data_IF_378234145698
#
_entry.id   IF_378234145698
#
_cell.length_a   1.000
_cell.length_b   1.000
_cell.length_c   1.000
_cell.angle_alpha   90.00
_cell.angle_beta   90.00
_cell.angle_gamma   90.00
#
_symmetry.space_group_name_H-M   'P 1'
#
loop_
_entity.id
_entity.type
_entity.pdbx_description
1 polymer ?
#
# COMPACT_ATOMS: atom_id res chain seq x y z
N UNK A 1 59.75 9.43 8.68
CA UNK A 1 59.45 8.81 8.06
C UNK A 1 57.63 8.16 9.05
N UNK A 2 56.94 8.50 8.53
CA UNK A 2 55.66 8.25 8.81
C UNK A 2 54.56 7.11 7.98
N UNK A 3 54.07 5.98 8.00
CA UNK A 3 53.53 4.95 6.82
C UNK A 3 52.78 4.05 7.87
N UNK A 4 51.74 5.03 8.37
CA UNK A 4 50.49 3.96 9.20
C UNK A 4 49.14 5.29 8.91
N UNK A 5 48.08 5.15 7.71
CA UNK A 5 47.44 4.16 8.13
C UNK A 5 46.22 4.20 7.22
N UNK A 6 46.28 3.04 6.04
CA UNK A 6 45.83 3.21 4.43
C UNK A 6 45.13 2.04 4.40
N UNK A 7 45.19 0.81 5.47
CA UNK A 7 44.46 -0.57 5.26
C UNK A 7 42.86 -0.82 5.96
N UNK A 8 42.65 0.27 6.42
CA UNK A 8 41.24 0.04 7.07
C UNK A 8 40.00 0.18 6.51
N UNK A 9 40.16 0.91 5.19
CA UNK A 9 38.42 1.55 4.69
C UNK A 9 38.33 0.66 3.93
N UNK A 10 38.88 -0.29 3.15
CA UNK A 10 38.14 -1.07 2.07
C UNK A 10 37.90 -2.36 2.38
N UNK A 11 37.57 -2.74 3.66
CA UNK A 11 36.67 -3.86 3.79
C UNK A 11 35.55 -3.58 4.10
N UNK A 12 34.72 -2.68 4.22
CA UNK A 12 33.25 -2.42 4.53
C UNK A 12 32.80 -2.38 3.18
N UNK A 13 32.75 -2.33 2.27
CA UNK A 13 32.29 -2.17 0.95
C UNK A 13 31.97 -3.64 0.55
N UNK A 14 32.17 -4.37 0.95
CA UNK A 14 32.25 -6.36 0.44
C UNK A 14 31.01 -6.63 0.92
N UNK A 15 30.21 -5.45 1.78
CA UNK A 15 29.20 -6.73 2.79
C UNK A 15 27.81 -6.36 2.06
N UNK A 16 28.02 -5.57 1.26
CA UNK A 16 26.61 -5.58 0.17
C UNK A 16 26.45 -6.92 -1.14
N UNK A 17 25.92 -8.08 -0.26
CA UNK A 17 25.06 -9.02 -0.79
C UNK A 17 24.28 -8.44 -2.26
N UNK A 18 24.60 -9.04 -3.31
CA UNK A 18 24.28 -8.80 -4.34
C UNK A 18 22.24 -8.55 -4.48
N UNK A 19 21.63 -7.47 -4.16
CA UNK A 19 20.30 -7.49 -4.43
C UNK A 19 20.18 -8.44 -5.53
N UNK A 20 19.30 -9.65 -5.28
CA UNK A 20 19.01 -10.16 -6.62
C UNK A 20 17.98 -9.15 -7.40
N UNK A 21 18.62 -8.85 -8.57
CA UNK A 21 17.67 -8.32 -9.04
C UNK A 21 16.67 -8.65 -9.50
N UNK A 22 15.43 -7.99 -9.25
CA UNK A 22 14.04 -8.30 -9.34
C UNK A 22 13.66 -8.46 -10.69
N UNK A 23 14.05 -9.45 -11.04
CA UNK A 23 13.21 -9.83 -12.85
C UNK A 23 11.90 -9.58 -13.22
N UNK A 24 11.84 -8.26 -13.31
CA UNK A 24 10.37 -7.68 -13.80
C UNK A 24 10.11 -7.68 -15.02
N UNK A 25 10.92 -9.06 -15.89
CA UNK A 25 10.41 -8.93 -17.47
C UNK A 25 9.32 -9.99 -17.20
N UNK A 26 8.31 -9.66 -18.26
CA UNK A 26 7.18 -10.56 -18.62
C UNK A 26 7.79 -11.54 -18.85
N UNK A 27 7.56 -12.96 -18.58
CA UNK A 27 7.52 -13.98 -18.85
C UNK A 27 7.16 -14.35 -20.29
N UNK A 28 7.71 -14.91 -20.84
CA UNK A 28 7.70 -15.18 -23.13
C UNK A 28 6.44 -16.08 -22.99
N UNK A 29 6.61 -17.44 -22.11
CA UNK A 29 5.19 -18.34 -21.53
C UNK A 29 4.08 -18.31 -21.22
N UNK A 30 3.64 -16.37 -20.48
CA UNK A 30 2.50 -15.87 -20.10
C UNK A 30 1.55 -16.14 -21.58
N UNK A 31 -0.14 -15.96 -21.10
CA UNK A 31 -1.13 -16.08 -22.03
C UNK A 31 -0.85 -14.98 -23.00
N UNK A 32 -0.56 -13.74 -22.76
CA UNK A 32 -0.18 -12.88 -23.86
C UNK A 32 0.71 -12.01 -22.69
N UNK A 33 2.29 -11.51 -23.21
CA UNK A 33 3.00 -11.24 -22.99
C UNK A 33 3.16 -9.83 -23.15
N UNK A 34 2.32 -9.25 -24.19
CA UNK A 34 2.68 -7.87 -24.93
C UNK A 34 0.79 -7.50 -24.57
N UNK A 35 1.03 -6.43 -24.90
CA UNK A 35 -0.21 -5.63 -25.06
C UNK A 35 -0.25 -5.07 -26.51
N UNK A 36 -1.24 -5.12 -27.18
CA UNK A 36 -1.49 -4.46 -28.25
C UNK A 36 -2.26 -3.01 -28.05
N UNK A 37 -2.68 -2.48 -26.86
CA UNK A 37 -2.87 -1.47 -26.48
C UNK A 37 -1.48 -0.48 -26.59
N UNK A 38 -1.62 0.26 -26.55
CA UNK A 38 -0.53 2.21 -26.75
C UNK A 38 -1.03 2.84 -25.36
N UNK A 39 0.08 2.98 -24.73
CA UNK A 39 -0.03 4.21 -23.55
C UNK A 39 -1.55 5.03 -24.27
N UNK A 40 -1.78 5.62 -25.10
CA UNK A 40 -2.74 6.95 -25.28
C UNK A 40 -4.03 5.91 -25.34
N UNK A 41 -4.30 4.64 -25.74
CA UNK A 41 -5.37 4.02 -25.81
C UNK A 41 -5.77 3.53 -24.40
N UNK A 42 -4.85 3.05 -23.41
CA UNK A 42 -5.25 2.96 -22.01
C UNK A 42 -5.39 4.30 -21.45
N UNK A 43 -4.98 5.20 -21.52
CA UNK A 43 -5.04 6.77 -21.15
C UNK A 43 -6.66 7.29 -21.52
N UNK A 44 -7.35 6.88 -22.75
CA UNK A 44 -8.45 7.11 -23.65
C UNK A 44 -9.40 6.32 -22.16
N UNK A 45 -9.01 5.12 -22.35
CA UNK A 45 -9.85 3.92 -21.25
C UNK A 45 -10.07 4.37 -20.22
N UNK A 46 -8.87 4.81 -19.25
CA UNK A 46 -9.00 5.59 -18.18
C UNK A 46 -9.75 6.81 -17.80
N UNK A 47 -9.91 7.84 -18.64
CA UNK A 47 -10.51 9.25 -18.87
C UNK A 47 -11.61 8.80 -19.11
N UNK A 48 -12.31 7.61 -20.03
CA UNK A 48 -14.07 7.04 -19.98
C UNK A 48 -14.26 6.72 -19.01
N UNK A 49 -13.87 5.77 -18.34
CA UNK A 49 -14.15 5.55 -16.67
C UNK A 49 -13.98 6.54 -15.76
N UNK A 50 -13.58 7.10 -15.81
CA UNK A 50 -13.34 8.67 -14.61
C UNK A 50 -14.93 9.08 -15.03
N UNK A 51 -14.93 9.26 -16.40
CA UNK A 51 -16.27 10.74 -16.51
C UNK A 51 -17.63 9.56 -16.34
N UNK A 52 -17.37 8.56 -15.97
CA UNK A 52 -18.66 7.53 -16.01
C UNK A 52 -18.82 7.83 -14.22
N UNK A 53 -17.87 7.45 -13.73
CA UNK A 53 -18.03 7.19 -12.02
C UNK A 53 -17.85 8.74 -11.54
N UNK A 54 -17.15 9.84 -12.05
CA UNK A 54 -17.12 10.94 -11.18
C UNK A 54 -18.29 11.92 -10.79
N UNK A 55 -19.64 11.57 -11.81
CA UNK A 55 -20.59 12.14 -11.75
C UNK A 55 -21.28 11.51 -10.73
N UNK A 56 -21.08 9.46 -10.27
CA UNK A 56 -21.67 9.50 -8.71
C UNK A 56 -20.91 9.44 -7.14
N UNK A 57 -19.92 10.22 -7.24
CA UNK A 57 -19.38 10.41 -6.12
C UNK A 57 -20.18 11.36 -5.95
N UNK A 58 -20.60 11.03 -4.34
CA UNK A 58 -21.30 12.18 -3.40
C UNK A 58 -20.12 13.42 -3.07
N UNK A 59 -20.56 14.54 -3.53
CA UNK A 59 -19.60 15.75 -2.93
C UNK A 59 -19.30 15.83 -1.34
N UNK A 60 -20.34 15.47 -0.93
CA UNK A 60 -20.19 16.02 0.81
C UNK A 60 -19.50 15.20 1.29
N UNK A 61 -18.59 13.83 0.98
CA UNK A 61 -18.42 13.20 1.41
C UNK A 61 -16.87 12.22 0.21
N UNK A 62 -17.33 12.90 -0.21
CA UNK A 62 -15.66 12.49 -1.31
C UNK A 62 -16.01 10.81 -1.78
N UNK A 63 -16.98 10.00 -1.40
CA UNK A 63 -17.49 8.86 -1.57
C UNK A 63 -18.60 7.81 -2.61
N UNK A 64 -18.16 6.53 -2.79
CA UNK A 64 -19.37 5.96 -4.19
C UNK A 64 -20.61 6.16 -2.79
N UNK A 65 -21.44 6.11 -3.06
CA UNK A 65 -22.91 5.88 -2.35
C UNK A 65 -22.62 4.57 -1.72
N UNK A 66 -22.82 3.75 -2.86
CA UNK A 66 -23.00 2.25 -3.10
C UNK A 66 -22.30 1.13 -2.80
N UNK A 67 -21.07 1.93 -2.55
CA UNK A 67 -19.61 1.28 -1.99
C UNK A 67 -19.47 0.96 -0.81
N UNK A 68 -19.58 -0.07 0.14
CA UNK A 68 -18.82 -0.16 1.66
C UNK A 68 -17.92 0.57 1.91
N UNK A 69 -17.37 0.10 2.77
CA UNK A 69 -16.43 0.94 4.01
C UNK A 69 -14.82 0.43 2.73
N UNK A 70 -14.57 -0.35 2.84
CA UNK A 70 -13.23 -1.33 2.40
C UNK A 70 -13.19 -1.08 0.84
N UNK A 71 -14.19 -0.86 0.20
CA UNK A 71 -14.63 -0.75 -1.31
C UNK A 71 -14.15 0.88 -1.85
N UNK A 72 -14.84 1.60 -0.67
CA UNK A 72 -14.65 2.79 -0.93
C UNK A 72 -12.97 3.26 -0.93
N UNK A 73 -12.08 2.40 0.23
CA UNK A 73 -10.83 3.05 0.94
C UNK A 73 -9.86 2.33 -0.77
N UNK A 74 -10.35 1.13 -1.48
CA UNK A 74 -10.16 1.00 -2.73
C UNK A 74 -10.57 2.13 -3.80
N UNK A 75 -11.26 2.50 -4.11
CA UNK A 75 -12.00 3.53 -4.95
C UNK A 75 -11.09 4.81 -4.67
N UNK A 76 -11.02 5.24 -3.75
CA UNK A 76 -9.85 6.13 -3.18
C UNK A 76 -8.66 6.18 -3.61
N UNK A 77 -8.05 4.98 -3.17
CA UNK A 77 -6.63 4.26 -3.77
C UNK A 77 -6.36 4.60 -5.58
N UNK A 78 -7.22 3.95 -6.08
CA UNK A 78 -7.40 4.17 -8.03
C UNK A 78 -7.83 5.84 -8.24
N UNK A 79 -7.91 6.13 -7.76
CA UNK A 79 -8.07 8.03 -7.84
C UNK A 79 -7.22 8.53 -7.69
N UNK A 80 -6.08 8.19 -6.40
CA UNK A 80 -4.63 8.50 -6.28
C UNK A 80 -3.75 7.79 -7.08
N UNK A 81 -3.94 6.78 -7.33
CA UNK A 81 -3.15 6.26 -8.01
C UNK A 81 -2.77 6.49 -9.61
N UNK A 82 -3.91 7.30 -10.15
CA UNK A 82 -4.44 7.67 -11.52
C UNK A 82 -3.86 9.08 -11.58
N UNK A 83 -4.08 9.95 -10.63
CA UNK A 83 -3.46 11.08 -10.48
C UNK A 83 -2.32 11.16 -10.77
N UNK A 84 -1.54 10.34 -9.33
CA UNK A 84 -0.12 10.01 -9.79
C UNK A 84 0.62 9.69 -10.89
N UNK A 85 0.36 8.84 -11.96
CA UNK A 85 0.49 8.33 -12.69
C UNK A 85 0.53 9.51 -13.82
N UNK A 86 -0.54 10.48 -13.71
CA UNK A 86 -0.64 11.62 -14.69
C UNK A 86 -0.96 12.39 -14.01
N UNK A 87 -0.05 13.27 -13.46
CA UNK A 87 -0.56 14.45 -12.58
C UNK A 87 -1.27 16.12 -13.05
N UNK A 88 -0.99 16.27 -14.89
CA UNK A 88 -0.94 16.80 -15.46
C UNK A 88 -3.01 16.45 -16.16
N UNK A 89 -3.52 15.35 -16.22
CA UNK A 89 -4.91 15.48 -16.80
C UNK A 89 -5.72 14.64 -16.00
N UNK A 90 -5.33 14.74 -14.64
CA UNK A 90 -6.76 14.42 -13.93
C UNK A 90 -6.55 14.88 -12.46
N UNK A 91 -7.44 15.45 -11.92
CA UNK A 91 -7.80 16.36 -10.83
C UNK A 91 -8.97 16.38 -9.72
N UNK A 92 -8.67 14.55 -9.47
CA UNK A 92 -9.33 14.22 -8.13
C UNK A 92 -8.79 13.92 -6.95
N UNK A 93 -8.19 15.24 -6.71
CA UNK A 93 -7.21 15.43 -5.68
C UNK A 93 -8.18 16.01 -4.75
N UNK A 94 -9.39 17.31 -5.09
CA UNK A 94 -10.32 17.37 -4.25
C UNK A 94 -11.17 16.64 -3.52
N UNK A 95 -11.68 15.55 -4.50
CA UNK A 95 -12.81 14.33 -4.23
C UNK A 95 -11.70 13.35 -3.17
N UNK A 96 -10.76 12.95 -3.29
CA UNK A 96 -9.76 12.26 -2.58
C UNK A 96 -9.50 12.80 -1.05
N UNK A 97 -9.02 14.08 -1.04
CA UNK A 97 -9.18 15.17 0.19
C UNK A 97 -9.92 14.96 0.87
N UNK A 98 -11.42 15.30 0.26
CA UNK A 98 -12.63 15.11 0.95
C UNK A 98 -13.08 13.49 1.95
N UNK A 99 -12.61 12.62 0.43
CA UNK A 99 -13.06 11.08 0.84
C UNK A 99 -12.08 10.69 2.09
N UNK A 100 -10.74 11.15 2.35
CA UNK A 100 -10.15 10.55 3.26
C UNK A 100 -10.45 11.22 4.38
N UNK A 101 -10.75 12.64 4.41
CA UNK A 101 -11.04 13.70 5.49
C UNK A 101 -12.40 13.27 6.27
N UNK A 102 -13.46 12.74 5.30
CA UNK A 102 -14.82 12.01 5.55
C UNK A 102 -14.59 11.07 6.34
N UNK A 103 -13.85 10.10 6.00
CA UNK A 103 -13.17 8.71 6.35
C UNK A 103 -13.01 8.69 8.06
N UNK A 104 -11.92 9.89 8.20
CA UNK A 104 -11.34 10.46 9.75
C UNK A 104 -12.65 10.92 10.81
N UNK A 105 -13.49 11.66 9.73
CA UNK A 105 -14.37 12.50 10.82
C UNK A 105 -15.29 11.35 11.21
N UNK A 106 -16.08 10.39 10.49
CA UNK A 106 -16.99 9.28 10.51
C UNK A 106 -16.48 8.67 11.35
N UNK A 107 -15.40 7.50 11.06
CA UNK A 107 -14.70 6.44 11.59
C UNK A 107 -14.10 6.82 13.48
N UNK A 108 -13.87 7.96 14.10
CA UNK A 108 -13.56 8.56 15.39
C UNK A 108 -12.41 7.85 15.50
N UNK A 109 -11.14 8.02 15.95
CA UNK A 109 -9.41 7.13 16.01
C UNK A 109 -9.76 5.82 16.71
N UNK A 110 -10.96 5.56 17.41
CA UNK A 110 -11.00 4.08 18.39
C UNK A 110 -11.40 2.90 17.61
N UNK A 111 -12.35 2.72 16.34
CA UNK A 111 -12.21 1.80 15.44
C UNK A 111 -10.81 1.12 14.89
N UNK A 112 -10.45 2.05 13.86
CA UNK A 112 -9.49 1.72 13.07
C UNK A 112 -8.59 1.35 13.91
N UNK A 113 -8.25 1.79 15.54
CA UNK A 113 -6.66 1.61 16.15
C UNK A 113 -7.04 0.27 17.18
N UNK A 114 -8.86 -0.17 16.91
CA UNK A 114 -8.73 -1.39 17.46
C UNK A 114 -8.86 -3.03 16.50
N UNK A 115 -8.22 -3.68 16.16
CA UNK A 115 -7.69 -5.39 15.78
C UNK A 115 -7.31 -5.36 14.92
N UNK A 116 -6.82 -6.71 14.11
CA UNK A 116 -6.98 -6.77 12.55
C UNK A 116 -8.32 -6.51 11.78
N UNK A 117 -7.72 -5.19 10.98
CA UNK A 117 -8.82 -4.40 10.37
C UNK A 117 -7.98 -4.40 9.13
N UNK A 118 -8.60 -5.26 8.10
CA UNK A 118 -8.35 -4.99 6.73
C UNK A 118 -8.50 -3.81 6.19
N UNK A 119 -10.17 -3.18 6.53
CA UNK A 119 -10.17 -1.80 6.29
C UNK A 119 -9.38 -0.85 6.09
N UNK A 120 -8.76 -0.92 7.79
CA UNK A 120 -7.64 0.03 8.05
C UNK A 120 -6.42 -0.31 7.56
N UNK A 121 -5.93 -1.44 7.15
CA UNK A 121 -5.12 -1.36 6.02
C UNK A 121 -5.36 -0.96 4.71
N UNK A 122 -6.86 -1.18 3.73
CA UNK A 122 -6.71 -0.28 2.66
C UNK A 122 -7.06 1.25 2.74
N UNK A 123 -7.08 1.56 3.54
CA UNK A 123 -7.19 2.80 4.20
C UNK A 123 -6.04 3.59 4.24
N UNK A 124 -4.98 2.75 4.92
CA UNK A 124 -3.43 2.95 4.94
C UNK A 124 -2.92 3.01 3.58
N UNK A 125 -2.93 1.87 2.46
CA UNK A 125 -2.95 2.14 1.44
C UNK A 125 -3.31 3.19 0.71
N UNK A 126 -4.45 3.48 0.87
CA UNK A 126 -4.72 4.72 0.02
C UNK A 126 -4.58 5.93 0.58
N UNK A 127 -4.29 6.10 1.75
CA UNK A 127 -3.49 7.95 2.68
C UNK A 127 -2.21 7.96 1.82
N UNK A 128 -1.35 6.34 1.79
CA UNK A 128 0.16 6.94 1.29
C UNK A 128 -0.11 6.83 -0.16
N UNK A 129 -1.06 6.50 -1.07
CA UNK A 129 -1.39 6.69 -2.29
C UNK A 129 -1.66 8.37 -2.65
N UNK A 130 -2.30 8.41 -1.67
CA UNK A 130 -2.83 9.80 -1.71
C UNK A 130 -1.13 11.02 -1.35
N UNK A 131 -0.34 11.04 0.03
CA UNK A 131 0.62 11.49 -0.23
C UNK A 131 1.16 11.50 -1.27
N UNK A 132 1.63 10.52 -1.92
CA UNK A 132 2.59 10.24 -3.63
C UNK A 132 2.10 10.83 -4.31
N UNK A 133 0.62 10.88 -5.04
CA UNK A 133 0.21 12.18 -5.67
C UNK A 133 0.00 13.48 -5.57
N UNK A 134 0.23 14.09 -4.36
CA UNK A 134 -0.49 15.24 -4.48
C UNK A 134 0.59 15.73 -3.00
N UNK A 135 1.48 15.20 -2.34
CA UNK A 135 2.48 15.50 -1.17
C UNK A 135 1.84 16.17 -0.06
N UNK A 136 0.88 15.89 0.24
CA UNK A 136 0.28 16.59 1.62
C UNK A 136 0.52 16.09 2.67
N UNK A 137 1.79 16.30 4.07
CA UNK A 137 2.19 15.90 4.69
C UNK A 137 1.36 15.14 5.68
N UNK A 138 0.02 15.65 6.12
CA UNK A 138 -1.15 14.85 6.65
C UNK A 138 -1.82 13.62 6.41
N UNK A 139 -1.77 13.15 4.77
CA UNK A 139 -1.63 11.93 4.34
C UNK A 139 -0.81 10.83 5.18
N UNK A 140 0.21 11.15 4.85
CA UNK A 140 1.88 10.59 4.90
C UNK A 140 1.67 10.20 6.65
N UNK A 141 0.83 11.36 7.42
CA UNK A 141 1.02 11.18 8.95
C UNK A 141 -0.24 10.29 9.15
N UNK A 142 -1.17 9.92 8.13
CA UNK A 142 -1.97 9.57 8.63
C UNK A 142 -2.37 8.14 8.35
N UNK A 143 -1.02 7.40 7.16
CA UNK A 143 -1.04 6.58 6.47
C UNK A 143 0.12 5.45 7.76
N UNK A 144 1.25 6.49 8.41
CA UNK A 144 1.79 6.07 9.55
C UNK A 144 0.91 5.88 10.87
N UNK A 145 0.02 6.77 11.27
CA UNK A 145 -0.87 6.35 12.21
C UNK A 145 -1.61 4.92 12.01
N UNK A 146 -2.08 4.59 11.11
CA UNK A 146 -2.83 3.38 10.62
C UNK A 146 -1.92 2.28 10.68
N UNK A 147 -0.45 2.31 9.77
CA UNK A 147 0.39 1.51 10.10
C UNK A 147 0.56 0.77 11.47
N UNK A 148 1.61 1.83 11.98
CA UNK A 148 1.99 1.64 13.35
C UNK A 148 0.80 0.84 14.40
N UNK A 149 -0.57 1.22 14.10
CA UNK A 149 -1.70 0.58 14.53
C UNK A 149 -1.88 -1.08 14.28
N UNK A 150 -1.59 -1.09 12.92
CA UNK A 150 -2.01 -2.40 12.59
C UNK A 150 -0.99 -3.37 12.45
N UNK A 151 0.13 -2.71 12.51
CA UNK A 151 1.47 -3.92 12.60
C UNK A 151 1.43 -4.33 13.46
N UNK A 152 0.80 -3.95 15.28
CA UNK A 152 0.80 -4.87 15.69
C UNK A 152 0.23 -5.74 15.82
N UNK A 153 -0.63 -6.25 14.93
CA UNK A 153 -1.26 -7.68 14.40
C UNK A 153 -0.68 -8.59 13.93
N UNK A 154 0.54 -8.05 13.53
CA UNK A 154 1.33 -8.80 12.18
C UNK A 154 1.84 -10.39 12.76
N UNK A 155 1.63 -11.32 12.36
CA UNK A 155 2.56 -12.11 12.37
C UNK A 155 3.87 -11.90 12.49
N UNK A 156 4.86 -12.05 13.37
CA UNK A 156 5.82 -12.08 13.25
C UNK A 156 6.62 -13.85 13.08
N UNK A 157 7.76 -14.24 12.90
CA UNK A 157 7.91 -15.91 12.62
C UNK A 157 8.10 -15.78 14.03
N UNK A 158 8.18 -15.53 15.22
CA UNK A 158 8.71 -16.14 16.36
C UNK A 158 6.95 -16.01 16.66
N UNK A 159 5.67 -15.48 16.44
CA UNK A 159 4.21 -15.82 16.81
C UNK A 159 4.10 -17.06 15.66
N UNK A 160 4.34 -16.98 14.32
CA UNK A 160 4.52 -18.27 13.36
C UNK A 160 4.76 -19.31 14.44
N UNK A 161 6.07 -19.41 14.56
CA UNK A 161 6.51 -20.69 14.83
C UNK A 161 5.70 -21.27 16.29
N UNK A 162 5.43 -20.58 17.29
CA UNK A 162 4.61 -20.58 18.31
C UNK A 162 3.14 -20.80 17.97
N UNK A 163 3.00 -20.90 17.31
CA UNK A 163 1.22 -20.89 16.50
C UNK A 163 0.46 -19.92 17.54
N UNK A 164 0.76 -18.65 17.88
CA UNK A 164 -0.05 -17.77 18.73
C UNK A 164 0.44 -16.52 18.21
N UNK A 165 -0.33 -15.66 18.96
CA UNK A 165 0.10 -13.91 19.05
C UNK A 165 -0.27 -13.00 20.32
N UNK A 166 0.50 -12.72 20.72
CA UNK A 166 0.24 -11.84 22.51
C UNK A 166 -1.10 -11.03 22.20
N UNK A 167 -1.36 -10.52 20.69
CA UNK A 167 -2.42 -9.61 20.95
C UNK A 167 -4.03 -10.23 20.39
N UNK A 168 -3.75 -11.68 20.26
CA UNK A 168 -5.22 -12.63 19.16
C UNK A 168 -5.37 -13.75 20.15
N UNK A 169 -6.46 -13.72 20.11
CA UNK A 169 -7.32 -15.01 21.38
C UNK A 169 -7.17 -16.39 20.83
N UNK A 170 -6.37 -16.40 19.47
CA UNK A 170 -6.65 -17.92 18.62
C UNK A 170 -5.26 -18.18 18.73
N UNK A 171 -4.61 -19.54 18.49
CA UNK A 171 -3.84 -20.32 18.28
C UNK A 171 -4.09 -20.33 16.55
N UNK A 172 -2.59 -20.59 16.06
CA UNK A 172 -3.18 -20.91 14.67
C UNK A 172 -1.74 -22.13 14.10
N UNK A 173 -2.06 -22.86 13.41
CA UNK A 173 -0.95 -23.96 12.98
C UNK A 173 0.24 -23.00 12.52
N UNK A 174 1.65 -24.39 13.69
CA UNK A 174 2.96 -23.29 13.43
C UNK A 174 3.31 -23.95 11.58
N UNK A 175 2.64 -25.08 11.75
CA UNK A 175 2.76 -25.68 10.09
C UNK A 175 2.35 -25.12 8.83
N UNK A 176 2.10 -25.31 7.62
CA UNK A 176 1.49 -25.55 6.73
C UNK A 176 2.10 -26.47 6.13
N UNK A 177 0.72 -27.74 5.61
CA UNK A 177 1.00 -28.39 4.85
C UNK A 177 2.54 -29.48 5.19
N UNK A 178 3.07 -29.49 6.58
CA UNK A 178 3.86 -30.54 7.39
C UNK A 178 5.26 -29.08 6.76
N UNK A 179 5.39 -28.48 6.27
CA UNK A 179 6.12 -27.24 6.19
C UNK A 179 5.91 -25.76 7.24
N UNK A 180 7.36 -25.69 7.59
CA UNK A 180 7.16 -24.16 9.04
C UNK A 180 7.12 -23.13 7.92
N UNK A 181 5.86 -22.40 8.36
CA UNK A 181 5.42 -21.24 7.87
C UNK A 181 6.97 -20.27 8.03
N UNK A 182 7.88 -20.17 7.04
CA UNK A 182 8.66 -18.80 6.62
C UNK A 182 7.59 -17.82 6.17
N UNK A 183 7.55 -16.51 7.26
CA UNK A 183 7.39 -15.00 6.58
C UNK A 183 8.66 -14.48 5.82
N UNK A 184 7.95 -13.34 4.79
CA UNK A 184 9.08 -13.07 4.14
C UNK A 184 9.67 -12.03 5.59
N UNK A 185 10.96 -12.32 5.64
CA UNK A 185 11.70 -11.12 6.42
C UNK A 185 11.58 -9.61 5.81
N UNK A 186 10.62 -8.55 6.27
CA UNK A 186 11.02 -7.48 6.15
C UNK A 186 10.89 -7.02 4.50
N UNK A 187 9.94 -6.11 3.90
CA UNK A 187 9.73 -5.36 3.00
C UNK A 187 10.22 -3.78 3.31
#
# INVERSE_FOLDING_TARGET
MLRFTWRLTAVILSLCKPSRLQNFSIPTLWRKPYSDYTRSDLDEFAQGIINVISPQIADETGLHPDLDFYQNANFILEMAYTDYAKPESFVLGIQVSVGINHYFSVTKKLILFRRENPDALAWSLATHAAYRAYLLPEFLTLAINIWDSVSLYQITQENATNGSHPLKQHTFQSTCNGGIVILPKEL
#
